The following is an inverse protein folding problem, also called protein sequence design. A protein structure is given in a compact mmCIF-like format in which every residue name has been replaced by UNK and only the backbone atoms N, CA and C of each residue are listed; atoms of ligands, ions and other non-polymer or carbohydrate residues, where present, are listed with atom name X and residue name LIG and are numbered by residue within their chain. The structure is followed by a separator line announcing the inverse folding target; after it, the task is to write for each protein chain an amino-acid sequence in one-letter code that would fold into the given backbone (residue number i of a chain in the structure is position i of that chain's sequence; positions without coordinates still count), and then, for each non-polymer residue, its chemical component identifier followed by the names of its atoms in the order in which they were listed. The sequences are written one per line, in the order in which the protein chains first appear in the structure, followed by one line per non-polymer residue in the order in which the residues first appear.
data_IF_840030626342
#
_entry.id   IF_840030626342
#
_cell.length_a   1.000
_cell.length_b   1.000
_cell.length_c   1.000
_cell.angle_alpha   90.00
_cell.angle_beta   90.00
_cell.angle_gamma   90.00
#
_symmetry.space_group_name_H-M   'P 1'
#
loop_
_entity.id
_entity.type
_entity.pdbx_description
1 polymer ?
#
# COMPACT_ATOMS: atom_id res chain seq x y z
N UNK A 1 22.95 35.28 -22.65
CA UNK A 1 22.08 35.17 -23.45
C UNK A 1 20.91 34.90 -23.06
N UNK A 2 19.51 35.66 -22.94
CA UNK A 2 18.49 36.27 -21.75
C UNK A 2 17.24 35.12 -22.20
N UNK A 3 17.15 34.71 -21.14
CA UNK A 3 15.35 33.45 -21.64
C UNK A 3 15.08 34.26 -20.86
N UNK A 4 13.91 35.14 -21.71
CA UNK A 4 12.73 35.94 -22.08
C UNK A 4 11.87 34.79 -21.33
N UNK A 5 11.59 35.22 -20.21
CA UNK A 5 10.49 34.39 -19.19
C UNK A 5 8.90 34.10 -19.63
N UNK A 6 9.38 33.06 -20.39
CA UNK A 6 8.40 32.01 -20.65
C UNK A 6 7.45 31.92 -19.38
N UNK A 7 6.25 32.05 -19.16
CA UNK A 7 5.81 31.69 -18.27
C UNK A 7 5.28 30.89 -17.88
N UNK A 8 6.19 30.26 -16.87
CA UNK A 8 6.27 28.42 -16.66
C UNK A 8 4.83 28.51 -16.25
N UNK A 9 3.85 27.77 -17.07
CA UNK A 9 2.59 27.33 -16.42
C UNK A 9 2.65 25.98 -15.56
N UNK A 10 2.21 25.60 -14.49
CA UNK A 10 2.14 24.29 -14.39
C UNK A 10 0.80 23.45 -15.12
N UNK A 11 1.25 22.19 -15.14
CA UNK A 11 0.13 20.90 -15.78
C UNK A 11 -0.89 21.44 -15.93
N UNK A 12 -1.67 21.10 -14.25
CA UNK A 12 -3.16 21.54 -14.33
C UNK A 12 -3.51 22.96 -15.07
N UNK A 13 -2.71 24.29 -15.18
CA UNK A 13 -3.03 25.46 -15.88
C UNK A 13 -2.76 25.55 -17.32
N UNK A 14 -2.07 24.43 -17.62
CA UNK A 14 -1.79 24.30 -19.31
C UNK A 14 -2.62 23.38 -19.08
N UNK A 15 -3.15 22.21 -19.01
CA UNK A 15 -3.99 21.34 -19.45
C UNK A 15 -5.77 22.19 -19.50
N UNK A 16 -6.03 23.23 -18.18
CA UNK A 16 -7.15 23.88 -18.18
C UNK A 16 -6.95 25.17 -19.68
N UNK A 17 -5.66 25.58 -20.25
CA UNK A 17 -5.48 26.71 -20.92
C UNK A 17 -5.88 27.82 -19.69
N UNK A 18 -5.52 27.81 -18.76
CA UNK A 18 -5.54 28.99 -17.65
C UNK A 18 -3.98 29.64 -17.53
N UNK A 19 -3.78 30.66 -17.20
CA UNK A 19 -2.85 31.45 -16.42
C UNK A 19 -2.57 30.97 -15.44
N UNK A 20 -1.02 30.65 -14.44
CA UNK A 20 -0.94 29.83 -13.12
C UNK A 20 -0.93 31.02 -12.33
N UNK A 21 -1.31 31.16 -11.19
CA UNK A 21 -1.17 31.75 -10.05
C UNK A 21 0.37 31.89 -9.19
N UNK A 22 0.53 32.92 -8.97
CA UNK A 22 1.89 32.95 -8.53
C UNK A 22 2.45 31.91 -6.98
N UNK A 23 1.43 31.82 -6.04
CA UNK A 23 1.35 30.90 -5.06
C UNK A 23 0.93 29.54 -5.49
N UNK A 24 0.93 29.12 -6.83
CA UNK A 24 0.49 27.72 -7.00
C UNK A 24 1.00 26.57 -6.27
N UNK A 25 0.62 25.70 -5.38
CA UNK A 25 1.23 24.60 -4.67
C UNK A 25 2.16 23.32 -5.93
N UNK A 26 0.73 23.33 -6.78
CA UNK A 26 1.37 21.96 -8.07
C UNK A 26 2.35 22.82 -8.54
N UNK A 27 3.36 23.63 -8.85
CA UNK A 27 3.61 24.01 -10.11
C UNK A 27 4.84 23.64 -9.88
N UNK A 28 5.90 23.89 -8.20
CA UNK A 28 6.77 23.20 -8.41
C UNK A 28 6.99 21.44 -8.78
N UNK A 29 6.05 21.02 -8.64
CA UNK A 29 6.03 19.16 -8.50
C UNK A 29 5.53 19.00 -10.03
N UNK A 30 4.69 19.57 -10.60
CA UNK A 30 3.95 19.19 -12.05
C UNK A 30 4.36 20.86 -13.08
N UNK A 31 5.45 20.60 -13.39
CA UNK A 31 5.83 21.68 -14.62
C UNK A 31 5.05 21.56 -15.69
N UNK A 32 5.02 22.49 -16.36
CA UNK A 32 4.64 22.64 -18.14
C UNK A 32 5.10 20.84 -18.89
N UNK A 33 5.96 21.15 -18.65
CA UNK A 33 6.80 19.71 -19.15
C UNK A 33 6.46 18.03 -18.71
N UNK A 34 5.92 17.91 -17.79
CA UNK A 34 5.48 17.05 -16.84
C UNK A 34 4.05 16.66 -17.55
N UNK A 35 3.04 17.36 -18.16
CA UNK A 35 1.87 17.01 -18.43
C UNK A 35 1.26 15.28 -18.48
N UNK A 36 2.16 14.82 -19.10
CA UNK A 36 1.76 13.45 -19.30
C UNK A 36 1.26 12.69 -17.99
N UNK A 37 2.69 13.04 -16.77
CA UNK A 37 2.16 11.95 -15.33
C UNK A 37 1.11 13.17 -14.70
N UNK A 38 0.64 14.14 -14.82
CA UNK A 38 -0.16 15.06 -14.55
C UNK A 38 -1.38 14.23 -14.84
N UNK A 39 -1.52 13.98 -16.47
CA UNK A 39 -2.93 13.51 -16.85
C UNK A 39 -3.21 11.78 -16.28
N UNK A 40 -1.75 11.25 -16.02
CA UNK A 40 -1.52 9.97 -15.23
C UNK A 40 -2.56 10.10 -14.16
N UNK A 41 -2.01 10.43 -13.02
CA UNK A 41 -1.94 10.45 -12.15
C UNK A 41 -3.40 11.11 -11.66
N UNK A 42 -4.07 12.49 -12.64
CA UNK A 42 -5.27 12.71 -12.39
C UNK A 42 -6.47 12.03 -13.04
N UNK A 43 -6.40 10.47 -13.48
CA UNK A 43 -7.43 9.24 -13.67
C UNK A 43 -7.26 8.92 -11.97
N UNK A 44 -6.50 9.00 -10.88
CA UNK A 44 -6.77 8.27 -9.52
C UNK A 44 -6.56 9.70 -8.68
N UNK A 45 -6.09 10.42 -8.82
CA UNK A 45 -6.76 11.45 -7.73
C UNK A 45 -7.08 12.87 -8.48
N UNK A 46 -8.38 13.24 -7.89
CA UNK A 46 -8.77 14.20 -8.14
C UNK A 46 -7.71 15.77 -7.80
N UNK A 47 -7.87 16.18 -8.72
CA UNK A 47 -6.84 17.80 -8.14
C UNK A 47 -6.98 18.63 -6.85
N UNK A 48 -8.07 18.83 -6.36
CA UNK A 48 -8.67 19.26 -5.42
C UNK A 48 -7.70 17.82 -4.41
N UNK A 49 -7.89 16.97 -4.35
CA UNK A 49 -6.89 15.74 -3.11
C UNK A 49 -5.43 16.28 -3.14
N UNK A 50 -5.29 15.98 -4.26
CA UNK A 50 -3.87 16.38 -5.12
C UNK A 50 -3.45 17.76 -3.88
N UNK A 51 -4.12 18.59 -4.44
CA UNK A 51 -4.08 19.89 -3.87
C UNK A 51 -3.95 20.10 -1.56
N UNK A 52 -4.96 19.25 -1.15
CA UNK A 52 -5.36 19.55 0.09
C UNK A 52 -4.58 18.32 0.83
N UNK A 53 -3.85 17.28 -0.12
CA UNK A 53 -3.01 16.23 0.28
C UNK A 53 -1.67 17.45 0.60
N UNK A 54 -0.84 17.79 -0.46
CA UNK A 54 0.23 18.71 -0.52
C UNK A 54 -0.03 19.64 0.44
N UNK A 55 -0.81 20.34 0.74
CA UNK A 55 -1.11 21.51 1.61
C UNK A 55 -1.08 20.98 3.61
N UNK A 56 -1.73 19.91 3.35
CA UNK A 56 -1.71 19.28 5.00
C UNK A 56 -0.10 18.85 5.09
N UNK A 57 0.66 18.27 4.01
CA UNK A 57 2.01 17.51 4.38
C UNK A 57 3.18 18.69 4.58
N UNK A 58 4.17 18.29 5.13
CA UNK A 58 5.19 19.03 5.29
C UNK A 58 6.26 19.85 3.83
N UNK A 59 6.75 20.85 4.12
CA UNK A 59 7.10 21.30 2.50
C UNK A 59 8.31 20.27 2.37
N UNK A 60 8.87 19.36 3.04
CA UNK A 60 10.00 18.53 2.48
C UNK A 60 9.77 17.33 1.74
N UNK A 61 8.67 16.49 2.57
CA UNK A 61 8.25 15.36 2.19
C UNK A 61 7.06 15.19 0.96
N UNK A 62 7.09 16.52 0.42
CA UNK A 62 6.10 16.90 -0.41
C UNK A 62 6.74 16.25 -1.72
N UNK A 63 7.88 16.62 -1.92
CA UNK A 63 8.31 15.69 -3.18
C UNK A 63 7.96 14.39 -3.12
N UNK A 64 8.37 13.53 -2.44
CA UNK A 64 8.06 12.45 -1.69
C UNK A 64 6.78 11.75 -2.11
N UNK A 65 5.92 12.25 -1.38
CA UNK A 65 4.30 12.03 -1.85
C UNK A 65 3.92 11.98 -3.19
N UNK A 66 4.35 13.24 -3.85
CA UNK A 66 4.38 13.28 -5.36
C UNK A 66 4.60 11.99 -6.13
N UNK A 67 5.99 11.82 -5.76
CA UNK A 67 6.69 10.18 -6.32
C UNK A 67 5.78 9.20 -5.63
N UNK A 68 5.15 9.26 -4.84
CA UNK A 68 4.38 8.14 -4.46
C UNK A 68 3.19 7.58 -4.70
N UNK A 69 2.76 9.35 -5.37
CA UNK A 69 1.56 9.16 -6.23
C UNK A 69 1.64 8.93 -7.86
N UNK A 70 2.98 9.37 -8.31
CA UNK A 70 2.86 8.79 -9.40
C UNK A 70 3.33 7.51 -9.96
N UNK A 71 3.59 7.09 -9.04
CA UNK A 71 3.90 5.47 -8.93
C UNK A 71 2.50 4.62 -9.00
N UNK A 72 1.31 4.96 -8.65
CA UNK A 72 0.09 4.74 -8.64
C UNK A 72 -0.19 5.11 -10.38
N UNK A 73 -0.24 4.01 -11.43
CA UNK A 73 -0.45 4.11 -12.32
C UNK A 73 -2.08 4.15 -12.98
N UNK A 74 -2.40 4.11 -14.16
CA UNK A 74 -4.06 4.09 -14.21
C UNK A 74 -4.92 2.68 -13.31
N UNK A 75 -6.11 3.21 -12.96
CA UNK A 75 -6.68 2.23 -12.18
C UNK A 75 -5.93 1.40 -11.12
N UNK A 76 -5.15 2.12 -10.35
CA UNK A 76 -4.39 1.91 -9.08
C UNK A 76 -3.38 0.80 -9.23
N UNK A 77 -2.89 0.77 -10.64
CA UNK A 77 -1.82 -0.47 -10.81
C UNK A 77 -0.85 0.40 -10.52
N UNK A 78 0.51 -0.10 -9.73
CA UNK A 78 1.46 0.28 -9.58
C UNK A 78 2.40 0.29 -11.40
N UNK A 79 2.70 1.85 -11.32
CA UNK A 79 3.95 1.58 -12.44
C UNK A 79 5.67 1.45 -11.73
N UNK A 80 5.15 0.30 -12.05
CA UNK A 80 6.41 -0.44 -11.57
C UNK A 80 7.24 -0.61 -13.29
N UNK A 81 8.73 -0.63 -12.95
CA UNK A 81 9.74 -0.45 -14.52
C UNK A 81 9.83 -2.54 -14.04
N UNK A 82 10.22 -3.09 -15.87
CA UNK A 82 10.35 -4.67 -15.35
C UNK A 82 11.09 -5.16 -14.60
N UNK A 83 12.33 -4.43 -14.65
CA UNK A 83 12.96 -4.94 -13.36
C UNK A 83 12.36 -4.75 -11.65
N UNK A 84 11.73 -3.75 -11.33
CA UNK A 84 11.03 -4.47 -10.22
C UNK A 84 10.22 -4.97 -10.07
N UNK A 85 9.83 -5.14 -10.92
CA UNK A 85 8.42 -6.59 -10.98
C UNK A 85 9.17 -7.88 -10.99
N UNK A 86 10.35 -8.10 -11.73
CA UNK A 86 10.96 -8.85 -11.82
C UNK A 86 11.72 -9.44 -10.38
N UNK A 87 12.16 -8.59 -9.66
CA UNK A 87 12.85 -8.27 -8.53
C UNK A 87 11.26 -8.89 -7.53
N UNK A 88 11.27 -8.55 -7.27
CA UNK A 88 8.80 -8.73 -6.69
C UNK A 88 9.18 -9.94 -6.83
N UNK A 89 8.91 -10.81 -7.79
CA UNK A 89 8.03 -11.74 -8.49
C UNK A 89 9.39 -13.39 -8.20
N UNK A 90 10.71 -12.73 -8.18
CA UNK A 90 11.31 -13.62 -7.72
C UNK A 90 11.49 -13.57 -6.23
N UNK A 91 11.83 -12.51 -5.41
CA UNK A 91 11.55 -12.63 -3.72
C UNK A 91 10.23 -13.24 -3.69
N UNK A 92 8.90 -13.18 -3.96
CA UNK A 92 7.73 -13.64 -3.72
C UNK A 92 8.17 -15.16 -3.90
N UNK A 93 9.12 -15.61 -4.77
CA UNK A 93 8.78 -16.87 -5.06
C UNK A 93 9.88 -17.54 -4.10
N UNK A 94 10.45 -17.13 -3.50
CA UNK A 94 11.49 -17.50 -2.35
C UNK A 94 11.14 -17.83 -0.79
N UNK A 95 10.38 -16.73 -0.61
CA UNK A 95 9.16 -16.37 0.24
C UNK A 95 7.95 -17.81 0.14
N UNK A 96 7.38 -18.14 -0.53
CA UNK A 96 6.69 -19.10 -0.97
C UNK A 96 7.39 -20.27 -0.24
N UNK A 97 8.40 -20.71 -1.00
CA UNK A 97 9.30 -21.83 -0.28
C UNK A 97 9.54 -21.71 1.12
N UNK A 98 9.81 -20.80 1.82
CA UNK A 98 10.02 -20.50 2.94
C UNK A 98 9.12 -20.89 3.63
N UNK A 99 7.74 -20.28 3.05
CA UNK A 99 6.27 -21.05 3.71
C UNK A 99 6.41 -21.77 3.64
N UNK A 100 6.19 -22.20 2.38
CA UNK A 100 5.74 -24.30 2.35
C UNK A 100 6.52 -25.26 3.50
N UNK A 101 8.01 -24.92 3.36
CA UNK A 101 8.93 -25.67 4.75
C UNK A 101 8.27 -25.42 5.68
N UNK A 102 8.37 -24.13 6.14
CA UNK A 102 7.42 -23.62 7.84
C UNK A 102 6.29 -24.79 8.26
N UNK A 103 5.79 -24.42 7.15
CA UNK A 103 4.04 -25.23 7.01
C UNK A 103 4.21 -26.51 7.29
N UNK A 104 5.20 -27.76 6.40
CA UNK A 104 5.55 -29.00 6.80
C UNK A 104 6.21 -29.02 8.48
N UNK A 105 6.82 -28.18 8.49
CA UNK A 105 7.39 -28.40 10.32
C UNK A 105 6.14 -28.04 11.19
N UNK A 106 5.48 -27.10 11.15
CA UNK A 106 4.01 -27.21 11.67
C UNK A 106 2.91 -28.07 11.49
N UNK A 107 3.08 -28.65 10.69
CA UNK A 107 2.01 -30.24 9.95
C UNK A 107 2.69 -30.96 11.06
N UNK A 108 3.95 -31.23 10.83
CA UNK A 108 4.77 -32.61 11.96
C UNK A 108 4.46 -31.95 13.46
N UNK A 109 5.22 -31.12 13.96
CA UNK A 109 4.58 -30.94 14.89
C UNK A 109 3.21 -30.69 15.76
N UNK A 110 2.16 -30.64 14.91
CA UNK A 110 1.00 -30.89 15.25
C UNK A 110 0.64 -31.98 15.31
N UNK A 111 1.11 -33.12 14.58
CA UNK A 111 1.00 -34.17 14.37
C UNK A 111 1.64 -35.11 16.01
N UNK A 112 2.52 -34.49 16.40
CA UNK A 112 3.29 -34.66 17.60
C UNK A 112 2.50 -34.26 18.68
N UNK A 113 1.54 -33.01 18.58
CA UNK A 113 0.96 -32.81 19.86
C UNK A 113 -0.70 -33.61 19.41
N UNK A 114 -0.78 -34.24 18.56
CA UNK A 114 -2.19 -34.73 18.90
C UNK A 114 -1.68 -36.25 19.29
N UNK A 115 -0.55 -36.55 18.84
CA UNK A 115 -0.41 -38.33 19.30
C UNK A 115 -0.01 -38.22 20.92
N UNK A 116 0.81 -36.92 21.46
CA UNK A 116 1.19 -37.16 22.55
C UNK A 116 -0.48 -36.55 23.58
N UNK A 117 -1.10 -35.83 22.78
CA UNK A 117 -2.99 -35.58 23.88
C UNK A 117 -3.66 -37.23 23.87
N UNK A 118 -3.50 -37.87 23.09
CA UNK A 118 -3.52 -39.26 22.60
C UNK A 118 -3.72 -40.27 23.88
N UNK A 119 -1.76 -40.04 24.07
CA UNK A 119 -1.10 -40.97 24.96
C UNK A 119 -1.54 -40.15 26.55
N UNK A 120 -1.63 -39.22 26.67
CA UNK A 120 -1.70 -38.67 28.23
C UNK A 120 -3.47 -38.94 28.41
N UNK A 121 -4.35 -39.01 27.53
CA UNK A 121 -6.11 -39.22 27.37
C UNK A 121 -5.73 -40.94 27.80
N UNK A 122 -5.04 -41.69 27.35
CA UNK A 122 -5.17 -43.12 27.74
C UNK A 122 -4.92 -43.44 29.01
N UNK A 123 -3.74 -42.47 29.72
CA UNK A 123 -3.13 -42.52 31.28
C UNK A 123 -3.59 -41.87 32.18
N UNK A 124 -5.02 -41.46 31.81
CA UNK A 124 -5.92 -40.49 32.49
C UNK A 124 -5.55 -39.41 33.00
N UNK A 125 -4.53 -38.99 32.05
CA UNK A 125 -3.79 -37.91 33.25
C UNK A 125 -4.77 -36.38 32.16
N UNK A 126 -5.16 -35.79 32.90
CA UNK A 126 -6.74 -34.40 32.75
C UNK A 126 -5.34 -33.45 32.45
N UNK A 127 -5.18 -32.28 31.46
CA UNK A 127 -4.44 -31.22 31.49
C UNK A 127 -4.88 -30.40 31.79
N UNK A 128 -5.02 -30.08 33.47
CA UNK A 128 -5.79 -29.06 33.42
C UNK A 128 -5.05 -27.16 33.09
N UNK A 129 -4.21 -27.25 32.17
CA UNK A 129 -3.40 -25.75 31.43
C UNK A 129 -3.61 -25.58 30.40
N UNK A 130 -3.99 -26.25 29.33
CA UNK A 130 -4.45 -25.97 28.36
C UNK A 130 -6.19 -25.37 28.19
N UNK A 131 -5.82 -24.39 28.51
CA UNK A 131 -7.05 -23.01 28.60
C UNK A 131 -7.30 -23.23 27.34
N UNK A 132 -8.56 -22.57 26.94
CA UNK A 132 -9.01 -22.78 25.51
C UNK A 132 -9.16 -20.95 25.35
N UNK A 133 -8.33 -20.32 26.05
CA UNK A 133 -8.09 -18.88 26.09
C UNK A 133 -6.69 -18.77 25.16
N UNK A 134 -5.84 -19.64 24.70
CA UNK A 134 -4.78 -19.59 24.15
C UNK A 134 -4.57 -20.06 22.74
N UNK A 135 -5.52 -20.37 21.98
CA UNK A 135 -5.86 -19.94 20.74
C UNK A 135 -5.50 -19.09 20.04
N UNK A 136 -4.24 -18.74 19.82
CA UNK A 136 -3.72 -17.43 18.37
C UNK A 136 -4.62 -17.79 17.39
N UNK A 137 -5.21 -16.66 16.90
CA UNK A 137 -6.24 -16.52 15.99
C UNK A 137 -5.64 -17.34 14.84
N UNK A 138 -6.28 -17.69 13.74
CA UNK A 138 -4.87 -18.06 12.41
C UNK A 138 -4.91 -16.33 12.25
N UNK A 139 -3.71 -16.11 11.81
CA UNK A 139 -3.47 -14.30 10.94
C UNK A 139 -4.39 -14.21 9.77
N UNK A 140 -5.46 -15.09 9.26
CA UNK A 140 -6.46 -15.10 8.14
C UNK A 140 -7.73 -14.30 9.24
N UNK A 141 -7.88 -15.09 10.13
CA UNK A 141 -9.07 -14.99 11.16
C UNK A 141 -9.42 -13.36 11.89
N UNK A 142 -7.41 -12.71 11.59
CA UNK A 142 -7.59 -10.97 11.85
C UNK A 142 -8.04 -9.98 11.12
N UNK A 143 -8.26 -10.90 9.59
CA UNK A 143 -8.57 -9.74 8.69
C UNK A 143 -9.79 -9.37 8.40
N UNK A 144 -10.88 -10.45 8.76
CA UNK A 144 -12.61 -9.62 8.59
C UNK A 144 -12.91 -9.09 9.45
N UNK A 145 -12.48 -8.45 10.56
CA UNK A 145 -13.21 -7.35 11.59
C UNK A 145 -12.63 -5.95 11.17
N UNK A 146 -12.42 -5.25 10.00
CA UNK A 146 -12.50 -3.91 9.92
C UNK A 146 -13.71 -3.61 9.51
N UNK A 147 -15.05 -3.74 9.87
CA UNK A 147 -16.26 -3.23 10.01
C UNK A 147 -16.08 -1.82 9.39
N UNK A 148 -16.80 -1.70 8.09
CA UNK A 148 -16.58 -0.31 7.82
C UNK A 148 -17.95 0.28 8.62
N UNK A 149 -18.32 1.29 9.07
CA UNK A 149 -19.04 2.32 9.77
C UNK A 149 -20.37 2.36 9.30
N UNK A 150 -21.18 2.27 9.20
CA UNK A 150 -22.38 2.22 8.31
C UNK A 150 -22.65 3.84 8.57
N UNK A 151 -22.92 4.44 7.67
CA UNK A 151 -23.18 5.94 7.50
C UNK A 151 -24.75 5.89 8.02
N UNK A 152 -25.29 6.60 9.06
CA UNK A 152 -26.40 6.76 9.61
C UNK A 152 -26.59 7.38 8.42
N UNK A 153 -28.00 7.50 7.83
CA UNK A 153 -28.54 8.33 6.71
C UNK A 153 -29.38 9.15 8.27
N UNK A 154 -29.44 10.15 8.61
CA UNK A 154 -30.69 11.35 8.73
C UNK A 154 -30.81 12.45 7.97
#
# INVERSE_FOLDING_TARGET
MSNRGRKTVCAKHKKNKKKCVKKCILKPYFPAENIRDFVSITTVYSVENMERILQASDPDGRQEIVDSMLRIGPRGRYNLSEEEKQKILEENKELRKEREKMHGVMEELRSRVDSLEGILKQKGIENESYNEGSKRPRPSDEIETQERPNQQRD
#
